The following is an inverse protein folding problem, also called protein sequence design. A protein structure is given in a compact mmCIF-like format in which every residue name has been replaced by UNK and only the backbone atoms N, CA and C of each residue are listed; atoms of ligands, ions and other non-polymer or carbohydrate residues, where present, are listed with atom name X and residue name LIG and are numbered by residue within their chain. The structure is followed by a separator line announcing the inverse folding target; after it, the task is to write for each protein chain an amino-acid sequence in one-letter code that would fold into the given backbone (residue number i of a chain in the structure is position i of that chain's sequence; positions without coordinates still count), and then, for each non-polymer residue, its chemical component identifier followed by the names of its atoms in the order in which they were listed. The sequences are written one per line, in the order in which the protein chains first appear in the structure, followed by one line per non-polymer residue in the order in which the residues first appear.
data_IF_428687354354
#
_entry.id   IF_428687354354
#
_cell.length_a   1.000
_cell.length_b   1.000
_cell.length_c   1.000
_cell.angle_alpha   90.00
_cell.angle_beta   90.00
_cell.angle_gamma   90.00
#
_symmetry.space_group_name_H-M   'P 1'
#
loop_
_entity.id
_entity.type
_entity.pdbx_description
1 polymer ?
#
# COMPACT_ATOMS: atom_id res chain seq x y z
N UNK A 1 15.64 16.98 25.51
CA UNK A 1 15.31 17.71 24.34
C UNK A 1 14.78 16.17 24.22
N UNK A 2 13.78 15.96 23.29
CA UNK A 2 13.31 14.37 22.95
C UNK A 2 13.30 14.34 21.49
N UNK A 3 13.69 13.32 20.58
CA UNK A 3 14.00 12.82 19.51
C UNK A 3 13.12 11.48 19.24
N UNK A 4 12.13 12.05 18.00
CA UNK A 4 10.93 10.85 17.32
C UNK A 4 11.38 10.79 16.14
N UNK A 5 12.19 9.30 16.06
CA UNK A 5 12.22 8.72 15.09
C UNK A 5 11.26 7.73 14.20
N UNK A 6 10.90 8.13 13.02
CA UNK A 6 9.72 7.47 11.84
C UNK A 6 10.43 7.17 10.76
N UNK A 7 10.83 5.67 10.41
CA UNK A 7 10.88 5.43 9.11
C UNK A 7 10.30 3.93 8.84
N UNK A 8 10.10 3.47 7.89
CA UNK A 8 9.77 2.25 7.50
C UNK A 8 11.08 1.97 6.60
N UNK A 9 12.15 1.81 6.92
CA UNK A 9 13.62 1.35 6.52
C UNK A 9 14.54 1.05 7.52
N UNK A 10 14.08 -0.21 7.93
CA UNK A 10 14.53 -1.13 9.10
C UNK A 10 16.62 -1.73 8.67
N UNK A 11 16.77 -1.36 7.76
CA UNK A 11 18.51 -1.09 7.67
C UNK A 11 18.99 0.17 7.75
N UNK A 12 18.41 1.25 7.88
CA UNK A 12 18.33 2.62 8.21
C UNK A 12 18.24 2.83 9.71
N UNK A 13 17.07 1.97 10.12
CA UNK A 13 16.73 2.43 11.78
C UNK A 13 17.94 1.33 12.61
N UNK A 14 18.26 0.81 12.01
CA UNK A 14 19.48 -1.00 12.69
C UNK A 14 20.44 0.49 12.56
N UNK A 15 20.83 1.09 11.59
CA UNK A 15 22.17 2.07 11.91
C UNK A 15 22.08 3.28 12.92
N UNK A 16 20.76 3.67 12.58
CA UNK A 16 20.81 4.89 13.96
C UNK A 16 20.64 4.36 14.92
N UNK A 17 20.10 3.34 15.66
CA UNK A 17 19.81 2.65 16.81
C UNK A 17 21.75 2.55 17.42
N UNK A 18 22.28 1.65 16.14
CA UNK A 18 23.52 1.91 16.49
C UNK A 18 24.58 2.40 16.66
N UNK A 19 24.61 3.54 16.17
CA UNK A 19 25.13 5.26 16.58
C UNK A 19 24.88 5.65 18.17
N UNK A 20 23.23 5.67 18.57
CA UNK A 20 22.61 6.33 19.48
C UNK A 20 23.48 5.41 20.63
N UNK A 21 23.51 3.92 21.09
CA UNK A 21 24.18 3.14 21.28
C UNK A 21 25.58 3.39 21.54
N UNK A 22 26.19 3.51 20.76
CA UNK A 22 27.51 3.90 20.68
C UNK A 22 27.80 5.20 21.30
N UNK A 23 26.74 6.32 21.44
CA UNK A 23 26.82 7.84 21.97
C UNK A 23 26.18 7.57 23.27
N UNK A 24 25.96 6.52 24.20
CA UNK A 24 25.08 6.00 25.41
C UNK A 24 24.25 7.43 25.50
N UNK A 25 23.24 7.46 24.03
CA UNK A 25 21.60 7.75 24.26
C UNK A 25 20.85 6.66 24.52
N UNK A 26 19.87 7.17 25.33
CA UNK A 26 19.08 5.86 26.06
C UNK A 26 17.80 5.88 24.86
N UNK A 27 16.79 5.05 24.41
CA UNK A 27 16.79 4.73 23.07
C UNK A 27 15.30 4.19 23.66
N UNK A 28 13.88 4.23 23.64
CA UNK A 28 12.73 3.79 24.12
C UNK A 28 12.33 3.28 22.69
N UNK A 29 12.22 2.14 22.29
CA UNK A 29 11.49 1.26 21.29
C UNK A 29 10.35 1.39 21.64
N UNK A 30 9.23 2.06 21.14
CA UNK A 30 7.81 1.79 21.04
C UNK A 30 7.52 0.89 19.96
N UNK A 31 7.82 -0.95 20.58
CA UNK A 31 7.05 -1.97 19.53
C UNK A 31 5.92 -1.78 19.02
N UNK A 32 5.53 -1.06 17.85
CA UNK A 32 4.21 -0.93 17.46
C UNK A 32 4.18 -2.62 17.16
N UNK A 33 3.87 -3.40 17.79
CA UNK A 33 3.73 -4.87 17.27
C UNK A 33 3.13 -4.98 15.96
N UNK A 34 3.61 -4.67 14.75
CA UNK A 34 2.59 -4.90 13.58
C UNK A 34 2.23 -6.06 13.53
N UNK A 35 1.46 -6.46 13.80
CA UNK A 35 0.52 -7.52 14.33
C UNK A 35 -0.10 -8.30 13.15
N UNK A 36 1.11 -9.16 12.23
CA UNK A 36 1.06 -10.06 11.42
C UNK A 36 0.40 -10.52 11.02
N UNK A 37 -0.52 -10.79 11.86
CA UNK A 37 -1.97 -11.51 11.83
C UNK A 37 -2.84 -10.37 11.16
N UNK A 38 -3.13 -9.38 10.82
CA UNK A 38 -3.98 -8.37 10.51
C UNK A 38 -3.52 -7.95 9.61
N UNK A 39 -2.18 -8.05 9.08
CA UNK A 39 -1.72 -7.42 7.81
C UNK A 39 -1.92 -8.84 6.56
N UNK A 40 -1.50 -9.95 6.92
CA UNK A 40 -1.72 -11.30 6.32
C UNK A 40 -3.50 -11.25 6.21
N UNK A 41 -4.09 -11.08 7.44
CA UNK A 41 -5.95 -10.78 6.94
C UNK A 41 -6.54 -9.92 6.25
N UNK A 42 -5.77 -8.75 6.05
CA UNK A 42 -6.11 -8.13 5.00
C UNK A 42 -5.73 -8.04 3.85
N UNK A 43 -4.39 -8.86 3.51
CA UNK A 43 -4.39 -9.55 2.17
C UNK A 43 -5.10 -10.16 1.23
N UNK A 44 -5.26 -11.09 2.37
CA UNK A 44 -6.26 -12.59 2.15
C UNK A 44 -7.59 -11.70 2.27
N UNK A 45 -8.35 -10.55 2.34
CA UNK A 45 -9.41 -9.94 2.14
C UNK A 45 -9.36 -9.45 0.68
N UNK A 46 -8.19 -8.61 0.26
CA UNK A 46 -7.86 -7.89 -1.19
C UNK A 46 -7.72 -8.84 -2.35
N UNK A 47 -7.37 -9.74 -1.72
CA UNK A 47 -7.07 -11.14 -3.22
C UNK A 47 -8.37 -11.91 -3.24
N UNK A 48 -9.41 -12.09 -2.20
CA UNK A 48 -10.72 -12.94 -2.70
C UNK A 48 -11.74 -11.72 -2.29
N UNK A 49 -11.49 -10.65 -2.61
CA UNK A 49 -12.46 -9.11 -2.61
C UNK A 49 -12.79 -9.53 -4.10
N UNK A 50 -14.25 -9.74 -3.85
CA UNK A 50 -15.43 -9.90 -4.57
C UNK A 50 -16.18 -8.98 -4.29
N UNK A 51 -16.78 -8.55 -5.63
CA UNK A 51 -18.06 -7.57 -5.33
C UNK A 51 -18.99 -7.95 -5.73
N UNK A 52 -19.92 -7.93 -4.78
CA UNK A 52 -21.42 -8.76 -4.33
C UNK A 52 -22.49 -7.55 -5.77
N UNK A 53 -21.78 -6.57 -6.12
CA UNK A 53 -23.06 -5.76 -7.05
C UNK A 53 -21.79 -5.35 -8.49
N UNK A 54 -22.86 -5.76 -9.43
CA UNK A 54 -21.88 -4.98 -10.80
C UNK A 54 -21.57 -4.17 -10.65
N UNK A 55 -20.23 -3.86 -11.40
CA UNK A 55 -19.48 -2.54 -11.19
C UNK A 55 -20.48 -1.41 -11.80
N UNK A 56 -20.39 -0.51 -11.13
CA UNK A 56 -21.23 1.24 -11.62
C UNK A 56 -20.83 1.38 -12.86
N UNK A 57 -19.50 0.47 -13.57
CA UNK A 57 -18.71 1.88 -14.12
C UNK A 57 -19.16 0.93 -15.16
N UNK A 58 -19.95 -0.11 -15.73
CA UNK A 58 -20.71 -0.72 -16.62
C UNK A 58 -19.58 -1.69 -17.37
N UNK A 59 -19.95 -2.48 -18.37
CA UNK A 59 -19.21 -3.67 -18.99
C UNK A 59 -18.24 -2.74 -19.63
N UNK A 60 -17.00 -2.92 -18.81
CA UNK A 60 -15.51 -2.17 -20.04
C UNK A 60 -15.46 -1.82 -21.48
N UNK A 61 -16.29 -3.34 -21.81
CA UNK A 61 -16.11 -3.61 -23.42
C UNK A 61 -17.27 -2.66 -24.46
N UNK A 62 -18.58 -2.65 -23.33
CA UNK A 62 -19.49 -1.64 -24.01
C UNK A 62 -18.83 -0.60 -24.06
N UNK A 63 -18.14 0.25 -22.44
CA UNK A 63 -17.69 1.73 -22.38
C UNK A 63 -16.88 1.66 -23.52
N UNK A 64 -15.78 1.24 -24.17
CA UNK A 64 -15.48 1.37 -25.08
C UNK A 64 -15.25 1.32 -26.19
N UNK A 65 -16.72 0.48 -26.38
CA UNK A 65 -17.26 0.61 -28.02
C UNK A 65 -18.19 2.11 -28.07
N UNK A 66 -18.84 2.52 -26.86
CA UNK A 66 -19.77 4.03 -27.10
C UNK A 66 -19.00 4.96 -27.13
N UNK A 67 -17.59 5.03 -26.46
CA UNK A 67 -16.69 6.51 -26.26
C UNK A 67 -15.40 6.37 -27.42
N UNK A 68 -15.49 5.29 -28.19
CA UNK A 68 -14.66 5.32 -29.73
C UNK A 68 -15.48 5.70 -30.62
N UNK A 69 -15.44 7.06 -31.09
CA UNK A 69 -16.12 7.50 -32.38
C UNK A 69 -15.47 7.13 -33.16
N UNK A 70 -13.95 7.17 -33.06
CA UNK A 70 -12.69 6.82 -34.14
C UNK A 70 -12.87 5.41 -34.75
N UNK A 71 -13.91 4.88 -34.62
CA UNK A 71 -13.55 3.28 -35.27
C UNK A 71 -14.24 3.05 -36.21
N UNK A 72 -14.87 4.09 -36.73
CA UNK A 72 -15.61 4.55 -38.52
C UNK A 72 -14.58 5.01 -39.00
N UNK A 73 -13.49 3.95 -39.78
CA UNK A 73 -12.28 4.71 -40.53
C UNK A 73 -13.28 4.46 -41.62
N UNK A 74 -13.52 5.84 -42.65
CA UNK A 74 -14.39 6.18 -43.59
C UNK A 74 -13.87 5.19 -45.08
N UNK A 75 -13.47 4.30 -45.02
CA UNK A 75 -12.99 3.26 -45.69
C UNK A 75 -14.46 2.02 -45.51
N UNK A 76 -15.60 2.11 -45.39
CA UNK A 76 -16.33 0.93 -45.54
C UNK A 76 -17.64 0.95 -46.73
#
# INVERSE_FOLDING_TARGET
MELILKSNNEESLAKIIALAKKLNVIIEKKDIDFNNSVKVNLKNRILNFKATTSSSFGDAAEWQQHQRSDRELPFS
#
